data_IF_984470965514
#
_entry.id   IF_984470965514
#
_cell.length_a   1.000
_cell.length_b   1.000
_cell.length_c   1.000
_cell.angle_alpha   90.00
_cell.angle_beta   90.00
_cell.angle_gamma   90.00
#
_symmetry.space_group_name_H-M   'P 1'
#
loop_
_entity.id
_entity.type
_entity.pdbx_description
1 polymer ?
#
# COMPACT_ATOMS: atom_id res chain seq x y z
N UNK A 1 -13.43 9.96 21.48
CA UNK A 1 -12.82 10.21 20.08
C UNK A 1 -11.45 10.52 20.26
N UNK A 2 -10.99 9.44 20.68
CA UNK A 2 -9.11 9.37 20.78
C UNK A 2 -9.01 8.22 20.55
N UNK A 3 -9.28 7.06 20.50
CA UNK A 3 -8.92 5.49 20.14
C UNK A 3 -8.27 4.91 18.72
N UNK A 4 -8.79 5.50 17.80
CA UNK A 4 -8.43 4.90 16.50
C UNK A 4 -7.74 6.35 15.71
N UNK A 5 -7.20 7.18 15.56
CA UNK A 5 -5.90 7.47 15.43
C UNK A 5 -4.63 7.24 15.43
N UNK A 6 -4.55 6.07 16.59
CA UNK A 6 -3.14 5.41 16.88
C UNK A 6 -3.24 4.03 16.02
N UNK A 7 -4.31 3.74 14.81
CA UNK A 7 -4.78 2.77 14.19
C UNK A 7 -4.29 3.00 12.63
N UNK A 8 -4.60 4.34 12.46
CA UNK A 8 -4.77 4.56 11.10
C UNK A 8 -3.08 4.54 10.96
N UNK A 9 -2.73 4.10 9.29
CA UNK A 9 -1.50 4.02 8.68
C UNK A 9 -1.75 5.52 7.91
N UNK A 10 -0.39 6.42 8.01
CA UNK A 10 -0.63 7.44 7.32
C UNK A 10 -0.10 6.78 5.53
N UNK A 11 -1.18 7.19 5.16
CA UNK A 11 -0.93 6.65 3.69
C UNK A 11 -1.66 8.25 2.70
N UNK A 12 -0.74 8.48 2.08
CA UNK A 12 -1.05 9.86 0.88
C UNK A 12 -0.77 9.36 -0.76
N UNK A 13 -1.97 9.37 -1.60
CA UNK A 13 -1.66 8.67 -3.30
C UNK A 13 -1.96 10.51 -3.79
N UNK A 14 -1.11 10.67 -5.13
CA UNK A 14 -1.12 12.09 -5.70
C UNK A 14 -1.64 13.39 -4.38
N UNK A 15 -1.20 13.31 -3.23
CA UNK A 15 -1.61 14.26 -2.50
C UNK A 15 -2.92 13.96 -1.70
N UNK A 16 -3.76 13.65 -2.05
CA UNK A 16 -5.07 13.08 -1.65
C UNK A 16 -4.98 11.99 -0.40
N UNK A 17 -5.33 12.45 0.81
CA UNK A 17 -5.68 11.07 2.22
C UNK A 17 -5.79 9.85 1.39
N UNK A 18 -5.31 8.93 2.63
CA UNK A 18 -6.36 7.67 2.28
C UNK A 18 -6.53 6.94 3.59
N UNK A 19 -7.59 7.07 4.19
CA UNK A 19 -8.01 6.65 5.64
C UNK A 19 -7.98 5.11 5.48
N UNK A 20 -6.60 4.61 5.70
CA UNK A 20 -5.80 3.18 5.80
C UNK A 20 -6.04 2.65 6.95
N UNK A 21 -6.38 2.19 7.30
CA UNK A 21 -6.39 1.13 8.94
C UNK A 21 -5.88 -0.13 9.33
N UNK A 22 -5.49 -1.13 8.11
CA UNK A 22 -4.73 -2.18 7.86
C UNK A 22 -4.08 -2.33 6.49
N UNK A 23 -2.52 -2.30 6.62
CA UNK A 23 -1.60 -2.98 5.49
C UNK A 23 -2.19 -4.67 5.45
N UNK A 24 -2.97 -5.04 4.09
CA UNK A 24 -3.40 -6.18 4.16
C UNK A 24 -2.40 -7.53 2.98
N UNK A 25 -1.36 -6.47 2.82
CA UNK A 25 -0.25 -7.25 1.73
C UNK A 25 1.25 -6.93 2.63
N UNK A 26 1.74 -8.32 3.40
CA UNK A 26 3.20 -8.08 3.73
C UNK A 26 3.50 -9.15 3.05
N UNK A 27 4.65 -8.41 1.31
CA UNK A 27 5.10 -8.88 0.46
C UNK A 27 6.84 -9.35 1.04
N UNK A 28 7.05 -10.75 1.16
CA UNK A 28 8.67 -10.96 1.21
C UNK A 28 9.25 -11.52 -0.01
N UNK A 29 10.26 -11.45 -0.02
CA UNK A 29 10.93 -12.04 -1.52
C UNK A 29 12.17 -12.26 -0.80
N UNK A 30 12.61 -13.83 -1.15
CA UNK A 30 14.01 -14.47 -0.64
C UNK A 30 14.90 -14.06 -1.27
N UNK A 31 15.80 -13.47 -1.48
CA UNK A 31 17.11 -13.84 -2.68
C UNK A 31 18.15 -14.24 -2.18
N UNK A 32 18.15 -15.34 -3.12
CA UNK A 32 19.99 -15.73 -2.52
C UNK A 32 21.09 -15.13 -2.93
N UNK A 33 22.05 -14.65 -2.30
CA UNK A 33 22.96 -14.24 -2.05
C UNK A 33 24.11 -15.15 -2.27
N UNK A 34 24.72 -15.69 -3.50
CA UNK A 34 25.95 -16.26 -3.86
C UNK A 34 26.73 -15.78 -3.49
N UNK A 35 28.02 -15.99 -2.18
CA UNK A 35 29.00 -15.89 -1.60
C UNK A 35 29.89 -16.78 -1.60
N UNK A 36 31.02 -16.14 -2.82
CA UNK A 36 32.01 -17.32 -2.78
C UNK A 36 33.43 -17.18 -1.41
N UNK A 37 33.40 -18.26 -0.49
CA UNK A 37 33.93 -18.29 0.54
C UNK A 37 35.60 -18.48 0.06
N UNK A 38 36.64 -18.17 1.03
CA UNK A 38 37.87 -18.58 0.82
C UNK A 38 38.66 -19.61 0.58
N UNK A 39 37.70 -20.54 0.89
CA UNK A 39 37.82 -21.73 0.64
C UNK A 39 37.56 -22.70 -0.78
N UNK A 40 36.78 -21.40 -2.06
CA UNK A 40 36.54 -21.99 -3.11
C UNK A 40 34.92 -22.37 -3.01
N UNK A 41 34.29 -22.52 -1.80
CA UNK A 41 33.28 -23.00 -1.88
C UNK A 41 32.06 -22.24 -1.65
N UNK A 42 30.53 -22.39 -2.48
CA UNK A 42 29.90 -21.47 -2.62
C UNK A 42 28.72 -21.39 -1.70
N UNK A 43 28.96 -20.58 -0.82
CA UNK A 43 27.98 -20.22 0.38
C UNK A 43 26.30 -19.42 -0.03
N UNK A 44 25.40 -19.86 -0.24
CA UNK A 44 24.34 -18.93 -0.32
C UNK A 44 23.39 -18.90 0.88
N UNK A 45 23.52 -17.43 0.90
CA UNK A 45 22.85 -16.87 2.18
C UNK A 45 21.33 -16.50 1.42
N UNK A 46 20.37 -16.99 2.61
CA UNK A 46 18.76 -16.18 2.09
C UNK A 46 18.84 -14.96 3.05
N UNK A 47 18.98 -13.52 1.81
CA UNK A 47 18.40 -12.71 2.45
C UNK A 47 17.45 -12.25 2.28
N UNK A 48 16.02 -12.36 3.12
CA UNK A 48 14.31 -11.92 3.16
C UNK A 48 15.08 -10.03 2.41
N UNK A 49 14.79 -9.81 1.01
CA UNK A 49 14.24 -8.34 0.32
C UNK A 49 12.24 -8.19 0.90
N UNK A 50 12.21 -7.28 1.81
CA UNK A 50 10.83 -7.16 1.57
C UNK A 50 10.47 -6.25 0.16
N UNK A 51 9.48 -6.69 -0.53
CA UNK A 51 9.11 -6.32 -1.55
C UNK A 51 8.11 -5.20 -1.38
N UNK A 52 8.78 -4.06 -1.90
CA UNK A 52 7.97 -3.07 -1.42
C UNK A 52 6.51 -2.87 -2.19
N UNK A 53 5.81 -3.63 -3.21
CA UNK A 53 4.82 -3.64 -3.82
C UNK A 53 4.47 -4.90 -4.34
N UNK A 54 3.26 -5.21 -4.56
CA UNK A 54 2.17 -4.73 -4.21
C UNK A 54 1.87 -4.09 -3.08
N UNK A 55 1.19 -3.22 -2.72
CA UNK A 55 0.47 -2.69 -1.14
C UNK A 55 -0.56 -2.79 -1.07
N UNK A 56 -1.63 -3.28 -0.64
CA UNK A 56 -2.52 -3.29 -0.28
C UNK A 56 -3.37 -2.23 1.00
N UNK A 57 -4.46 -2.03 1.37
CA UNK A 57 -4.94 -1.39 2.08
C UNK A 57 -5.98 -1.94 2.46
N UNK A 58 -7.34 -2.03 3.71
CA UNK A 58 -8.10 -1.68 4.24
C UNK A 58 -8.53 -0.22 5.03
N UNK A 59 -9.61 0.15 4.03
CA UNK A 59 -9.77 1.65 4.64
C UNK A 59 -11.09 1.53 5.25
N UNK A 60 -11.54 2.56 6.01
CA UNK A 60 -12.59 3.30 6.33
C UNK A 60 -13.09 4.67 6.45
N UNK A 61 -13.37 5.49 5.65
CA UNK A 61 -14.13 7.05 5.78
C UNK A 61 -15.47 7.10 6.24
N UNK A 62 -15.58 8.40 6.74
CA UNK A 62 -16.84 8.95 6.68
C UNK A 62 -17.44 10.06 5.87
N UNK A 63 -15.79 10.30 4.77
CA UNK A 63 -16.24 11.18 3.45
C UNK A 63 -16.28 10.37 2.34
N UNK A 64 -17.31 10.29 1.61
CA UNK A 64 -17.38 9.97 0.66
C UNK A 64 -16.43 10.58 -0.32
N UNK A 65 -16.81 11.86 -0.45
CA UNK A 65 -15.72 12.41 -1.47
C UNK A 65 -13.96 12.21 -1.58
N UNK A 66 -13.72 11.25 -0.07
CA UNK A 66 -12.29 10.38 -0.42
C UNK A 66 -12.11 9.47 -1.87
N UNK A 67 -13.25 8.88 -1.57
CA UNK A 67 -13.45 7.67 -2.37
C UNK A 67 -13.88 7.89 -3.65
N UNK A 68 -14.36 9.07 -3.87
CA UNK A 68 -14.72 9.52 -5.29
C UNK A 68 -13.46 10.33 -5.43
N UNK A 69 -12.78 10.85 -4.84
CA UNK A 69 -11.00 11.34 -5.34
C UNK A 69 -10.13 10.39 -5.73
N UNK A 70 -10.25 9.49 -5.03
CA UNK A 70 -9.50 8.19 -5.47
C UNK A 70 -9.42 7.58 -6.85
N UNK A 71 -10.88 7.18 -6.47
CA UNK A 71 -11.25 6.69 -7.86
C UNK A 71 -10.88 7.59 -9.26
N UNK A 72 -10.90 8.72 -9.16
CA UNK A 72 -10.29 9.86 -10.14
C UNK A 72 -8.98 9.77 -10.50
N UNK A 73 -8.30 9.15 -9.69
CA UNK A 73 -6.96 9.00 -10.00
C UNK A 73 -6.94 7.65 -10.28
N UNK A 74 -8.04 6.59 -10.77
CA UNK A 74 -7.56 5.52 -11.40
C UNK A 74 -7.13 5.57 -12.51
N UNK A 75 -5.76 5.14 -12.61
CA UNK A 75 -4.90 5.12 -14.35
C UNK A 75 -3.74 6.36 -14.52
N UNK A 76 -3.87 6.97 -13.34
CA UNK A 76 -2.63 8.00 -13.21
C UNK A 76 -1.76 7.71 -12.78
N UNK A 77 -0.46 8.25 -13.21
CA UNK A 77 0.97 7.79 -12.11
C UNK A 77 1.38 9.14 -11.50
N UNK A 78 1.53 8.59 -10.13
CA UNK A 78 1.93 9.79 -9.20
C UNK A 78 2.84 8.87 -7.72
N UNK A 79 2.81 10.38 -6.86
CA UNK A 79 3.77 9.33 -5.75
C UNK A 79 2.66 9.11 -4.43
N UNK A 80 3.03 7.91 -4.23
CA UNK A 80 2.50 6.94 -3.01
C UNK A 80 3.22 7.78 -2.11
N UNK A 81 2.72 8.34 -0.38
CA UNK A 81 3.23 8.00 0.82
C UNK A 81 2.81 7.33 1.88
N UNK A 82 3.98 6.60 2.17
CA UNK A 82 3.43 5.49 2.99
C UNK A 82 4.13 5.70 4.59
N UNK A 83 3.47 6.25 5.71
CA UNK A 83 4.66 6.34 7.03
C UNK A 83 5.45 7.25 6.79
N UNK A 84 5.21 8.08 5.89
CA UNK A 84 6.63 9.49 5.34
C UNK A 84 7.39 8.88 4.46
N UNK A 85 7.86 7.29 3.76
CA UNK A 85 8.09 7.24 3.03
C UNK A 85 7.39 7.61 1.64
N UNK A 86 8.41 8.05 0.88
CA UNK A 86 8.05 8.00 -0.85
C UNK A 86 8.61 6.89 -1.52
N UNK A 87 7.22 6.83 -2.78
CA UNK A 87 7.37 5.68 -3.46
C UNK A 87 7.27 6.86 -5.26
N UNK A 88 7.77 6.69 -5.82
CA UNK A 88 7.57 7.28 -7.67
C UNK A 88 7.04 6.08 -7.94
N UNK A 89 6.30 6.84 -9.26
CA UNK A 89 5.57 5.99 -10.66
C UNK A 89 4.75 5.30 -9.65
N UNK A 90 3.78 5.35 -8.86
CA UNK A 90 2.94 4.49 -8.25
C UNK A 90 1.51 4.74 -8.78
N UNK A 91 0.92 3.91 -8.98
CA UNK A 91 -0.83 3.90 -9.47
C UNK A 91 -1.74 2.91 -9.18
N UNK A 92 -2.82 3.26 -8.93
CA UNK A 92 -3.91 2.09 -8.07
C UNK A 92 -4.45 1.71 -9.11
N UNK A 93 -4.05 -0.20 -8.68
CA UNK A 93 -4.44 -1.26 -9.45
C UNK A 93 -5.15 -1.98 -9.17
N UNK A 94 -6.03 -2.15 -7.76
CA UNK A 94 -7.08 -2.37 -7.36
C UNK A 94 -8.00 -0.83 -6.73
N UNK A 95 -9.40 -1.25 -7.16
CA UNK A 95 -9.67 -0.30 -6.03
C UNK A 95 -11.45 -1.14 -6.18
N UNK A 96 -11.92 -1.34 -4.68
CA UNK A 96 -13.16 -2.15 -4.53
C UNK A 96 -13.76 -2.50 -3.58
N UNK A 97 -14.19 -3.56 -2.65
CA UNK A 97 -15.29 -4.15 -1.83
C UNK A 97 -15.68 -2.74 -0.94
N UNK A 98 -16.03 -1.76 -1.97
CA UNK A 98 -16.86 -0.26 -1.52
C UNK A 98 -18.12 -0.62 -0.64
N UNK A 99 -18.57 -0.66 1.05
CA UNK A 99 -19.59 -1.16 1.06
C UNK A 99 -19.71 -0.29 2.38
N UNK A 100 -21.30 0.40 2.45
CA UNK A 100 -21.84 0.86 3.58
C UNK A 100 -21.87 0.26 4.85
N UNK A 101 -21.05 0.39 6.09
CA UNK A 101 -21.04 0.01 7.73
C UNK A 101 -22.04 -0.32 7.72
N UNK A 102 -23.53 0.56 8.02
CA UNK A 102 -25.00 0.70 8.06
C UNK A 102 -25.13 1.21 6.85
N UNK A 103 -26.31 0.89 6.55
CA UNK A 103 -27.32 1.46 5.45
C UNK A 103 -27.92 3.03 5.83
N UNK A 104 -27.32 4.11 5.18
CA UNK A 104 -27.46 5.56 5.48
C UNK A 104 -26.89 5.81 6.71
N UNK A 105 -25.88 5.23 6.98
CA UNK A 105 -24.98 5.69 8.30
C UNK A 105 -23.46 6.72 7.33
N UNK A 106 -23.73 7.17 6.24
CA UNK A 106 -22.79 7.81 5.45
C UNK A 106 -21.21 7.31 5.54
N UNK A 107 -21.20 6.09 6.44
CA UNK A 107 -19.77 5.60 6.78
C UNK A 107 -19.59 4.60 5.90
N UNK A 108 -18.17 4.19 5.12
CA UNK A 108 -17.92 3.23 3.98
C UNK A 108 -16.47 2.87 4.71
N UNK A 109 -16.41 1.27 3.79
CA UNK A 109 -15.00 0.61 3.67
C UNK A 109 -15.32 -0.09 2.58
N UNK A 110 -13.75 0.33 2.17
CA UNK A 110 -13.32 -0.25 1.05
C UNK A 110 -11.47 -0.93 1.12
N UNK A 111 -11.82 -1.23 -0.02
CA UNK A 111 -9.80 -1.94 -0.47
C UNK A 111 -9.38 -0.94 -1.36
N UNK A 112 -7.99 -0.73 -1.15
CA UNK A 112 -7.18 0.18 -2.37
C UNK A 112 -6.23 -0.86 -2.41
N UNK A 113 -5.23 -0.57 -3.74
CA UNK A 113 -4.10 -1.44 -4.11
C UNK A 113 -3.45 -0.75 -4.63
N UNK A 114 -2.18 -0.35 -4.56
CA UNK A 114 -1.39 0.35 -4.88
C UNK A 114 -0.32 -0.91 -5.77
N UNK A 115 0.35 -0.11 -7.17
CA UNK A 115 1.59 -0.98 -7.68
C UNK A 115 2.39 -0.04 -8.27
N UNK A 116 3.74 -0.10 -8.56
CA UNK A 116 4.41 0.84 -8.86
C UNK A 116 5.43 0.05 -10.02
N UNK A 117 5.24 1.40 -10.96
CA UNK A 117 5.41 0.77 -12.41
C UNK A 117 7.40 0.22 -12.15
N UNK A 118 7.99 -0.37 -13.14
CA UNK A 118 9.15 -0.89 -13.00
C UNK A 118 9.69 0.52 -13.89
N UNK A 119 11.00 0.86 -13.26
CA UNK A 119 11.44 2.09 -13.74
C UNK A 119 12.55 1.45 -14.60
N UNK A 120 12.07 0.86 -15.86
CA UNK A 120 13.35 1.34 -17.49
C UNK A 120 14.48 1.70 -17.64
#
# INVERSE_FOLDING_TARGET
MSELSDYLIPVTFAGLPVSAWQDSEINYTITAKEVQLYSGDIHASLSSKKRSFPRSFDCYTEDYSEIENLVDQIGNFDILVINGESFTDCYISGFGSIKEVVRGSGKFVYNIKFSQADQH
#
